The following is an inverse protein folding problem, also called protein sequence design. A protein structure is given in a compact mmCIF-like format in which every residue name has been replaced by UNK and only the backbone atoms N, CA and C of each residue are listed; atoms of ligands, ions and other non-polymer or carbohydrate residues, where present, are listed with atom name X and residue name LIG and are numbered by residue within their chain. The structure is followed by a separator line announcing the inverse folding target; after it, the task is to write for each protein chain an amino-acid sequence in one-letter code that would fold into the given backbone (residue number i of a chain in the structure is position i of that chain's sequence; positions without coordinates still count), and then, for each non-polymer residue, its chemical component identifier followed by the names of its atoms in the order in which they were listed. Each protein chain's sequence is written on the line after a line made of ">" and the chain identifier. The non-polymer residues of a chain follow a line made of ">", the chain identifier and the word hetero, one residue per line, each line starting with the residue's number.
data_IF_854149122283
#
_entry.id   IF_854149122283
#
_cell.length_a   1.000
_cell.length_b   1.000
_cell.length_c   1.000
_cell.angle_alpha   90.00
_cell.angle_beta   90.00
_cell.angle_gamma   90.00
#
_symmetry.space_group_name_H-M   'P 1'
#
loop_
_entity.id
_entity.type
_entity.pdbx_description
1 polymer ?
#
# COMPACT_ATOMS: atom_id res chain seq x y z
N UNK A 1 7.32 16.39 24.47
CA UNK A 1 7.89 16.76 23.08
C UNK A 1 7.25 16.33 21.83
N UNK A 2 6.50 15.21 21.81
CA UNK A 2 6.08 14.15 21.26
C UNK A 2 4.08 15.13 20.21
N UNK A 3 3.71 15.65 21.23
CA UNK A 3 2.29 16.71 20.71
C UNK A 3 3.04 17.77 19.65
N UNK A 4 3.68 18.76 20.19
CA UNK A 4 4.04 20.02 18.79
C UNK A 4 4.57 19.16 17.66
N UNK A 5 5.16 18.44 17.11
CA UNK A 5 5.68 17.88 16.13
C UNK A 5 4.72 17.35 15.07
N UNK A 6 3.68 17.08 15.90
CA UNK A 6 2.51 16.31 15.20
C UNK A 6 1.34 17.42 14.93
N UNK A 7 1.38 18.46 16.12
CA UNK A 7 0.30 19.96 15.21
C UNK A 7 1.40 21.07 14.46
N UNK A 8 2.17 20.61 14.03
CA UNK A 8 2.94 21.51 13.43
C UNK A 8 3.10 20.60 11.54
N UNK A 9 3.10 19.05 11.68
CA UNK A 9 2.90 18.53 10.64
C UNK A 9 1.48 18.47 10.22
N UNK A 10 0.41 18.92 10.90
CA UNK A 10 -0.95 18.98 10.59
C UNK A 10 -1.19 20.08 9.94
N UNK A 11 -0.69 21.01 10.42
CA UNK A 11 -0.65 22.51 10.28
C UNK A 11 -0.08 22.63 8.60
N UNK A 12 1.32 21.93 7.84
CA UNK A 12 1.82 22.01 6.88
C UNK A 12 0.65 21.81 6.09
N UNK A 13 0.31 20.00 6.38
CA UNK A 13 -0.37 19.25 5.53
C UNK A 13 -1.84 20.34 4.97
N UNK A 14 -2.60 21.26 6.55
CA UNK A 14 -3.80 22.06 6.14
C UNK A 14 -3.00 23.35 4.86
N UNK A 15 -1.77 23.57 5.52
CA UNK A 15 -1.40 25.27 4.71
C UNK A 15 -1.28 24.55 3.25
N UNK A 16 -1.02 23.27 2.65
CA UNK A 16 -0.48 22.84 1.17
C UNK A 16 -2.38 22.21 0.36
N UNK A 17 -3.10 22.35 1.24
CA UNK A 17 -4.29 22.39 0.43
C UNK A 17 -5.21 23.51 0.08
N UNK A 18 -4.56 24.50 0.83
CA UNK A 18 -5.22 25.91 0.57
C UNK A 18 -4.80 26.32 -0.80
N UNK A 19 -3.60 26.14 -1.47
CA UNK A 19 -2.68 26.85 -2.78
C UNK A 19 -3.94 26.38 -3.77
N UNK A 20 -4.38 25.35 -3.85
CA UNK A 20 -5.26 25.18 -4.82
C UNK A 20 -6.20 25.83 -4.93
N UNK A 21 -6.15 27.16 -5.78
CA UNK A 21 -7.42 27.69 -6.13
C UNK A 21 -7.09 27.52 -7.68
N UNK A 22 -8.52 27.27 -8.54
CA UNK A 22 -8.95 26.93 -9.73
C UNK A 22 -9.20 28.47 -9.95
N UNK A 23 -8.49 29.27 -11.10
CA UNK A 23 -8.80 29.83 -11.65
C UNK A 23 -10.33 29.31 -12.87
N UNK A 24 -11.11 29.32 -12.47
CA UNK A 24 -12.01 29.04 -13.59
C UNK A 24 -12.36 29.98 -14.39
N UNK A 25 -11.67 29.80 -15.44
CA UNK A 25 -12.11 31.05 -16.48
C UNK A 25 -13.27 30.36 -16.90
N UNK A 26 -14.94 30.71 -16.71
CA UNK A 26 -15.84 30.54 -17.55
C UNK A 26 -15.78 31.23 -19.40
N UNK A 27 -14.97 30.66 -20.09
CA UNK A 27 -15.35 30.69 -21.26
C UNK A 27 -16.98 30.48 -21.32
N UNK A 28 -18.08 30.69 -21.46
CA UNK A 28 -19.18 30.45 -22.11
C UNK A 28 -19.22 30.38 -23.46
N UNK A 29 -19.18 28.80 -24.65
CA UNK A 29 -18.86 28.83 -25.92
C UNK A 29 -20.34 28.91 -25.82
N UNK A 30 -21.12 29.65 -26.34
CA UNK A 30 -22.37 29.34 -27.32
C UNK A 30 -22.21 28.76 -28.51
N UNK A 31 -22.69 27.05 -28.80
CA UNK A 31 -22.99 26.68 -29.75
C UNK A 31 -24.40 26.91 -30.20
N UNK A 32 -24.03 27.06 -31.27
CA UNK A 32 -25.46 27.14 -32.33
C UNK A 32 -26.01 26.06 -32.08
N UNK A 33 -27.43 25.92 -32.14
CA UNK A 33 -28.42 24.96 -31.98
C UNK A 33 -28.46 24.00 -33.31
N UNK A 34 -27.62 24.59 -34.33
CA UNK A 34 -27.69 23.90 -35.81
C UNK A 34 -26.23 22.86 -35.93
N UNK A 35 -25.38 23.13 -34.96
CA UNK A 35 -24.13 22.30 -34.54
C UNK A 35 -24.14 21.10 -33.65
N UNK A 36 -25.66 21.01 -32.92
CA UNK A 36 -25.78 19.93 -31.87
C UNK A 36 -26.57 18.90 -32.79
N UNK A 37 -25.31 17.99 -32.33
CA UNK A 37 -25.10 16.60 -32.83
C UNK A 37 -26.54 16.28 -33.17
N UNK A 38 -27.22 15.75 -34.31
CA UNK A 38 -29.01 15.20 -34.54
C UNK A 38 -28.31 14.15 -35.09
N UNK A 39 -27.26 13.26 -35.11
CA UNK A 39 -26.96 11.95 -35.15
C UNK A 39 -25.62 11.32 -34.67
N UNK A 40 -26.25 10.56 -33.66
CA UNK A 40 -25.28 9.99 -32.87
C UNK A 40 -24.63 8.59 -33.42
N UNK A 41 -23.94 9.28 -34.38
CA UNK A 41 -23.32 8.15 -35.28
C UNK A 41 -21.89 7.62 -34.55
N UNK A 42 -22.06 6.59 -33.94
CA UNK A 42 -21.10 5.55 -33.54
C UNK A 42 -19.71 5.85 -34.31
N UNK A 43 -18.61 7.09 -33.85
CA UNK A 43 -17.54 7.04 -34.76
C UNK A 43 -16.81 5.26 -34.87
N UNK A 44 -17.00 5.40 -36.40
CA UNK A 44 -16.51 3.74 -36.98
C UNK A 44 -14.55 3.99 -36.99
N UNK A 45 -14.22 3.82 -35.87
CA UNK A 45 -12.77 3.93 -35.49
C UNK A 45 -11.82 2.62 -36.73
N UNK A 46 -11.96 3.26 -37.84
CA UNK A 46 -11.47 2.77 -39.00
C UNK A 46 -9.59 2.27 -38.70
N UNK A 47 -9.07 2.58 -37.74
CA UNK A 47 -8.11 1.80 -37.00
C UNK A 47 -7.97 1.67 -35.85
N UNK A 48 -7.77 0.34 -35.31
CA UNK A 48 -7.59 0.15 -34.14
C UNK A 48 -6.75 0.80 -33.26
N UNK A 49 -5.50 1.66 -34.10
CA UNK A 49 -5.01 2.34 -32.96
C UNK A 49 -5.49 3.36 -32.36
N UNK A 50 -6.42 3.17 -31.21
CA UNK A 50 -6.59 4.04 -30.11
C UNK A 50 -5.33 4.89 -30.27
N UNK A 51 -5.46 6.32 -30.33
CA UNK A 51 -4.03 6.60 -29.98
C UNK A 51 -4.07 7.11 -28.82
N UNK A 52 -3.09 5.90 -28.21
CA UNK A 52 -2.43 5.31 -27.31
C UNK A 52 -1.65 6.83 -26.68
N UNK A 53 -1.90 8.10 -26.84
CA UNK A 53 -1.06 9.07 -26.70
C UNK A 53 -1.37 9.58 -24.71
N UNK A 54 -0.75 8.50 -24.35
CA UNK A 54 -0.39 8.40 -22.61
C UNK A 54 0.19 9.69 -22.47
N UNK A 55 -0.27 10.38 -21.43
CA UNK A 55 0.42 11.66 -20.84
C UNK A 55 1.67 11.23 -19.63
N UNK A 56 1.70 10.22 -19.11
CA UNK A 56 2.34 9.66 -18.19
C UNK A 56 3.61 8.33 -18.70
N UNK A 57 4.57 8.57 -19.15
CA UNK A 57 4.89 8.16 -19.61
C UNK A 57 6.17 7.60 -18.70
N UNK A 58 5.92 6.23 -18.29
CA UNK A 58 7.16 5.36 -17.14
C UNK A 58 8.21 5.02 -17.55
N UNK A 59 8.50 4.51 -19.45
CA UNK A 59 9.53 3.63 -19.86
C UNK A 59 10.87 4.36 -19.05
N UNK A 60 11.82 3.20 -18.85
CA UNK A 60 12.93 4.02 -18.24
C UNK A 60 13.13 5.02 -16.92
N UNK A 61 12.15 5.26 -16.39
CA UNK A 61 12.32 6.27 -15.43
C UNK A 61 12.37 5.29 -13.93
N UNK A 62 13.09 6.19 -13.11
CA UNK A 62 12.96 5.49 -11.75
C UNK A 62 11.41 6.33 -11.03
N UNK A 63 11.21 5.20 -10.34
CA UNK A 63 9.86 5.85 -9.14
C UNK A 63 10.68 5.79 -7.72
N UNK A 64 10.30 6.74 -6.79
CA UNK A 64 10.43 7.00 -5.37
C UNK A 64 9.30 7.16 -4.70
N UNK A 65 9.14 6.14 -3.41
CA UNK A 65 8.05 6.83 -2.52
C UNK A 65 8.16 6.77 -1.43
N UNK A 66 6.81 6.80 -0.67
CA UNK A 66 6.34 6.66 1.06
C UNK A 66 5.18 6.11 1.00
N UNK A 67 5.36 5.05 2.29
CA UNK A 67 4.09 4.54 2.39
C UNK A 67 3.62 4.44 3.79
N UNK A 68 2.23 3.77 4.02
CA UNK A 68 1.95 3.66 5.10
C UNK A 68 1.04 2.28 5.03
N UNK A 69 1.41 1.57 5.29
CA UNK A 69 0.78 -0.14 5.18
C UNK A 69 -0.52 -0.75 6.73
N UNK A 70 -1.37 -1.08 6.51
CA UNK A 70 -2.27 -1.78 7.43
C UNK A 70 -2.67 -3.32 7.08
N UNK A 71 -2.37 -4.15 7.71
CA UNK A 71 -2.16 -5.64 7.95
C UNK A 71 -3.45 -5.62 8.47
N UNK A 72 -4.70 -6.59 7.86
CA UNK A 72 -6.00 -6.90 8.35
C UNK A 72 -6.06 -7.93 9.31
N UNK A 73 -5.60 -8.63 8.30
CA UNK A 73 -4.89 -10.39 9.39
C UNK A 73 -4.27 -10.78 10.69
N UNK A 74 -3.66 -9.53 11.05
CA UNK A 74 -2.65 -9.79 12.07
C UNK A 74 -3.00 -9.73 13.16
N UNK A 75 -3.36 -10.64 13.97
CA UNK A 75 -3.87 -10.25 15.49
C UNK A 75 -3.15 -10.27 16.57
N UNK A 76 -1.81 -10.71 16.77
CA UNK A 76 -0.90 -10.46 17.81
C UNK A 76 -0.32 -9.21 17.78
N UNK A 77 0.53 -8.83 16.56
CA UNK A 77 1.73 -7.80 16.05
C UNK A 77 0.89 -6.39 16.07
N UNK A 78 1.39 -5.09 15.69
CA UNK A 78 0.82 -4.11 15.33
C UNK A 78 0.79 -4.35 14.29
N UNK A 79 -0.67 -3.66 13.65
CA UNK A 79 -0.84 -4.01 12.14
C UNK A 79 -0.92 -2.78 11.55
N UNK A 80 -0.04 -1.98 12.17
CA UNK A 80 0.34 -1.02 11.10
C UNK A 80 1.90 -1.06 11.01
N UNK A 81 2.21 -0.35 9.77
CA UNK A 81 3.74 -0.19 9.52
C UNK A 81 3.41 0.97 8.35
N UNK A 82 5.11 1.65 8.14
CA UNK A 82 5.76 2.59 7.50
C UNK A 82 6.54 2.36 6.71
N UNK A 83 6.87 3.18 5.72
CA UNK A 83 7.83 2.57 4.64
C UNK A 83 8.34 3.40 3.07
N UNK A 84 9.44 3.19 2.75
CA UNK A 84 9.51 3.86 1.43
C UNK A 84 9.64 2.80 0.48
N UNK A 85 9.01 3.32 -1.03
CA UNK A 85 9.24 2.49 -2.29
C UNK A 85 10.46 2.88 -2.86
N UNK A 86 11.20 2.15 -3.86
CA UNK A 86 11.77 3.07 -4.87
C UNK A 86 12.22 1.89 -6.30
N UNK A 87 11.73 2.19 -7.04
CA UNK A 87 11.44 1.62 -8.43
C UNK A 87 12.14 1.89 -9.69
N UNK A 88 12.10 0.55 -10.71
CA UNK A 88 12.73 1.32 -12.29
C UNK A 88 11.73 0.16 -13.02
N UNK A 89 11.43 1.42 -14.11
CA UNK A 89 10.16 0.89 -15.17
C UNK A 89 11.21 0.68 -15.94
N UNK A 90 11.06 -0.85 -16.70
CA UNK A 90 11.39 -1.09 -17.63
C UNK A 90 11.09 -0.69 -19.18
N UNK A 91 9.45 -0.93 -18.93
CA UNK A 91 8.84 -0.34 -20.00
C UNK A 91 7.54 0.35 -19.44
N UNK A 92 6.87 0.99 -20.70
CA UNK A 92 5.15 1.11 -20.48
C UNK A 92 4.73 0.80 -19.61
N UNK A 93 4.78 -0.74 -19.35
CA UNK A 93 4.08 -2.08 -18.75
C UNK A 93 4.82 -2.67 -17.21
N UNK A 94 5.84 -2.70 -17.73
CA UNK A 94 6.81 -3.28 -16.38
C UNK A 94 7.49 -2.75 -15.45
N UNK A 95 7.82 -2.63 -14.08
CA UNK A 95 8.37 -2.66 -13.30
C UNK A 95 9.60 -3.37 -12.48
N UNK A 96 10.01 -2.91 -11.46
CA UNK A 96 10.95 -3.75 -10.58
C UNK A 96 10.76 -2.85 -9.59
N UNK A 97 9.52 -3.17 -8.33
CA UNK A 97 9.60 -2.13 -7.15
C UNK A 97 10.38 -2.28 -6.02
N UNK A 98 11.23 -1.95 -5.37
CA UNK A 98 11.86 -2.48 -4.27
C UNK A 98 10.94 -2.08 -3.00
N UNK A 99 10.30 -2.21 -1.74
CA UNK A 99 9.72 -2.03 -0.60
C UNK A 99 10.26 -2.57 0.13
N UNK A 100 10.97 -1.36 1.32
CA UNK A 100 11.26 -1.37 2.67
C UNK A 100 10.07 -1.13 3.86
N UNK A 101 9.77 -1.57 4.88
CA UNK A 101 8.66 -1.11 5.70
C UNK A 101 9.41 -1.44 6.85
N UNK A 102 8.95 -0.40 7.34
CA UNK A 102 9.22 -0.72 9.34
C UNK A 102 7.49 -1.03 9.92
N UNK A 103 7.66 -1.91 10.50
CA UNK A 103 6.33 -2.37 11.42
C UNK A 103 6.77 -1.63 12.41
N UNK A 104 5.33 -1.11 13.35
CA UNK A 104 5.18 -0.18 14.38
C UNK A 104 5.12 -0.80 15.00
N UNK A 105 6.12 -0.49 16.40
CA UNK A 105 6.33 -1.88 17.70
C UNK A 105 5.19 -1.89 18.95
N UNK A 106 4.65 -2.96 19.02
CA UNK A 106 3.45 -2.61 20.21
C UNK A 106 3.27 -4.44 19.50
N UNK A 107 2.14 -4.69 20.33
CA UNK A 107 0.87 -5.61 20.46
C UNK A 107 -0.74 -4.74 19.80
N UNK A 108 -1.54 -6.07 19.22
CA UNK A 108 -2.70 -5.66 19.07
C UNK A 108 -3.65 -5.98 19.98
N UNK A 109 -3.96 -5.06 20.94
CA UNK A 109 -4.29 -5.07 22.31
C UNK A 109 -5.32 -5.50 22.55
N UNK A 110 -6.75 -5.57 21.59
CA UNK A 110 -8.19 -6.11 21.15
C UNK A 110 -8.35 -7.28 21.40
N UNK A 111 -7.18 -7.84 20.28
CA UNK A 111 -7.13 -9.50 20.64
C UNK A 111 -6.57 -10.00 21.50
N UNK A 112 -5.23 -9.61 21.68
CA UNK A 112 -4.19 -10.11 22.57
C UNK A 112 -4.85 -10.01 23.63
N UNK A 113 -5.62 -8.94 23.78
CA UNK A 113 -6.22 -8.95 25.81
C UNK A 113 -7.40 -9.69 25.44
N UNK A 114 -8.15 -10.29 24.54
CA UNK A 114 -9.24 -11.01 24.57
C UNK A 114 -8.93 -12.54 25.46
N UNK A 115 -7.73 -12.61 24.38
CA UNK A 115 -7.45 -14.17 24.29
C UNK A 115 -7.07 -14.59 26.13
N UNK A 116 -5.94 -13.42 26.03
CA UNK A 116 -5.23 -13.58 27.56
C UNK A 116 -6.27 -13.72 28.14
N UNK A 117 -7.25 -12.94 28.67
CA UNK A 117 -8.61 -13.22 29.60
C UNK A 117 -9.14 -14.59 29.23
N UNK A 118 -9.62 -14.59 28.42
CA UNK A 118 -10.41 -16.24 28.17
C UNK A 118 -9.24 -17.21 28.77
N UNK A 119 -7.86 -17.24 28.41
CA UNK A 119 -6.97 -18.24 28.91
C UNK A 119 -6.95 -18.14 30.38
N UNK A 120 -7.04 -16.72 30.83
CA UNK A 120 -6.71 -17.03 32.46
C UNK A 120 -8.48 -17.25 33.07
N UNK A 121 -9.39 -17.38 32.30
CA UNK A 121 -10.64 -17.26 33.27
C UNK A 121 -10.92 -19.24 33.37
N UNK A 122 -10.25 -19.91 32.47
CA UNK A 122 -10.76 -21.11 32.66
C UNK A 122 -9.62 -22.11 33.83
N UNK A 123 -8.93 -21.73 34.32
CA UNK A 123 -7.93 -21.95 35.10
C UNK A 123 -7.21 -23.61 34.88
N UNK A 124 -7.01 -24.05 33.86
CA UNK A 124 -5.98 -24.70 33.31
C UNK A 124 -4.97 -24.93 32.68
N UNK A 125 -4.53 -23.17 32.35
CA UNK A 125 -3.46 -23.42 31.54
C UNK A 125 -2.76 -22.01 32.54
N UNK A 126 -1.45 -21.73 32.08
CA UNK A 126 -0.77 -20.42 32.99
C UNK A 126 -1.08 -18.86 32.43
N UNK A 127 -1.70 -18.73 31.10
CA UNK A 127 -1.70 -17.91 30.13
C UNK A 127 -0.90 -17.94 29.27
N UNK A 128 -1.38 -18.04 28.16
CA UNK A 128 -0.22 -16.60 26.92
C UNK A 128 0.52 -16.05 27.09
N UNK A 129 0.97 -15.70 27.36
CA UNK A 129 2.06 -14.36 27.48
C UNK A 129 2.79 -14.00 26.57
N UNK A 130 1.68 -13.00 25.31
CA UNK A 130 2.54 -12.32 24.13
C UNK A 130 3.69 -11.18 24.13
N UNK A 131 3.90 -11.35 25.51
CA UNK A 131 5.20 -10.18 25.73
C UNK A 131 6.31 -11.01 25.54
N UNK A 132 6.22 -11.99 25.77
CA UNK A 132 7.63 -13.30 25.05
C UNK A 132 7.64 -13.11 23.09
N UNK A 133 6.94 -13.41 22.39
CA UNK A 133 6.74 -13.59 21.55
C UNK A 133 7.89 -12.82 20.61
N UNK A 134 8.63 -13.07 19.54
CA UNK A 134 9.45 -11.88 19.05
C UNK A 134 9.19 -10.92 18.39
N UNK A 135 9.35 -9.65 18.60
CA UNK A 135 8.80 -8.23 18.00
C UNK A 135 8.87 -8.76 16.07
N UNK A 136 8.15 -8.22 15.28
CA UNK A 136 8.06 -8.06 14.39
C UNK A 136 9.05 -6.60 13.53
N UNK A 137 9.43 -6.66 13.06
CA UNK A 137 10.76 -5.35 12.77
C UNK A 137 10.38 -4.49 11.21
N UNK A 138 10.63 -5.18 10.12
CA UNK A 138 11.07 -5.07 9.35
C UNK A 138 10.32 -5.78 7.98
N UNK A 139 10.15 -5.60 6.86
CA UNK A 139 10.17 -6.13 5.74
C UNK A 139 10.85 -5.47 4.71
N UNK A 140 11.46 -6.49 3.35
CA UNK A 140 11.75 -6.14 2.22
C UNK A 140 11.29 -7.11 1.26
N UNK A 141 10.69 -6.41 0.10
CA UNK A 141 10.26 -6.77 -0.99
C UNK A 141 10.36 -6.66 -2.22
N UNK A 142 10.65 -7.37 -3.35
CA UNK A 142 10.62 -7.16 -4.78
C UNK A 142 9.50 -7.20 -5.02
N UNK A 143 9.19 -6.61 -6.21
CA UNK A 143 7.81 -6.73 -6.68
C UNK A 143 7.76 -6.06 -8.00
N UNK A 144 7.31 -7.30 -8.70
CA UNK A 144 7.33 -6.92 -10.11
C UNK A 144 5.85 -6.54 -10.26
N UNK A 145 5.82 -5.22 -11.07
CA UNK A 145 4.47 -4.73 -11.16
C UNK A 145 4.23 -4.55 -12.59
N UNK A 146 3.25 -5.01 -13.18
CA UNK A 146 2.74 -5.15 -14.92
C UNK A 146 1.50 -4.06 -14.85
N UNK A 147 1.51 -3.06 -15.69
CA UNK A 147 0.64 -2.31 -16.11
C UNK A 147 -0.57 -3.27 -16.97
N UNK A 148 -1.69 -3.18 -16.17
CA UNK A 148 -2.98 -4.09 -16.68
C UNK A 148 -3.64 -3.10 -17.23
N UNK A 149 -3.94 -1.90 -16.60
CA UNK A 149 -4.98 -0.86 -17.45
C UNK A 149 -4.73 0.75 -16.81
N UNK A 150 -4.47 1.52 -17.94
CA UNK A 150 -4.59 2.91 -17.55
C UNK A 150 -5.55 3.32 -18.46
N UNK A 151 -6.06 4.50 -17.07
CA UNK A 151 -7.38 4.84 -17.47
C UNK A 151 -7.45 6.83 -17.07
N UNK A 152 -8.03 7.32 -17.89
CA UNK A 152 -8.40 8.79 -17.46
C UNK A 152 -9.62 8.89 -16.50
N UNK A 153 -9.60 9.64 -15.33
CA UNK A 153 -10.62 9.74 -14.50
C UNK A 153 -10.67 11.79 -14.81
N UNK A 154 -12.08 11.95 -14.67
CA UNK A 154 -12.27 13.59 -15.08
C UNK A 154 -12.76 13.50 -13.18
N UNK A 155 -11.75 14.09 -12.64
CA UNK A 155 -12.24 14.37 -11.00
C UNK A 155 -12.90 15.69 -10.78
N UNK A 156 -12.82 16.12 -11.64
CA UNK A 156 -13.38 18.17 -11.71
C UNK A 156 -13.99 18.06 -12.89
N UNK A 157 -14.72 19.38 -12.90
CA UNK A 157 -15.02 19.72 -15.22
C UNK A 157 -13.57 19.98 -15.86
N UNK A 158 -13.04 20.43 -15.58
CA UNK A 158 -11.35 20.94 -16.05
C UNK A 158 -10.51 19.72 -15.33
N UNK A 159 -10.63 19.38 -14.57
CA UNK A 159 -8.98 18.60 -13.96
C UNK A 159 -9.51 16.72 -14.23
N UNK A 160 -8.48 16.06 -15.24
CA UNK A 160 -8.47 15.21 -16.09
C UNK A 160 -7.20 14.48 -15.06
N UNK A 161 -7.60 13.48 -13.88
CA UNK A 161 -6.46 12.60 -13.34
C UNK A 161 -5.93 10.93 -14.24
N UNK A 162 -4.98 10.91 -14.12
CA UNK A 162 -4.22 9.56 -14.75
C UNK A 162 -4.40 8.22 -13.84
N UNK A 163 -5.11 7.27 -14.19
CA UNK A 163 -4.82 6.40 -13.40
C UNK A 163 -4.38 5.09 -13.80
N UNK A 164 -3.46 4.26 -13.15
CA UNK A 164 -2.83 3.16 -13.65
C UNK A 164 -3.34 2.30 -12.80
N UNK A 165 -3.98 0.87 -13.15
CA UNK A 165 -4.58 -0.62 -12.37
C UNK A 165 -2.97 -1.57 -12.30
N UNK A 166 -2.69 -1.85 -11.70
CA UNK A 166 -1.25 -3.02 -11.83
C UNK A 166 -1.40 -4.54 -10.64
N UNK A 167 -1.78 -5.48 -11.23
CA UNK A 167 -1.06 -6.38 -10.89
C UNK A 167 0.04 -6.46 -10.22
N UNK A 168 0.34 -6.79 -8.95
CA UNK A 168 1.31 -7.15 -7.85
C UNK A 168 2.24 -8.38 -8.07
N UNK A 169 3.13 -8.71 -8.43
CA UNK A 169 3.75 -10.37 -8.21
C UNK A 169 5.63 -9.64 -7.39
N UNK A 170 5.69 -10.20 -6.27
CA UNK A 170 6.79 -10.03 -5.75
C UNK A 170 7.13 -11.64 -4.70
N UNK A 171 8.67 -11.18 -4.44
CA UNK A 171 8.96 -11.95 -3.35
C UNK A 171 10.06 -11.29 -2.43
N UNK A 172 9.69 -11.92 -1.08
CA UNK A 172 10.28 -11.01 -0.21
C UNK A 172 11.22 -11.68 1.35
N UNK A 173 11.04 -10.81 2.06
CA UNK A 173 11.31 -11.54 3.10
C UNK A 173 11.01 -10.30 4.92
N UNK A 174 10.52 -10.73 5.85
CA UNK A 174 9.84 -10.24 6.81
C UNK A 174 11.29 -10.67 8.37
N UNK A 175 11.75 -9.85 8.74
CA UNK A 175 12.07 -9.93 9.96
C UNK A 175 11.79 -9.97 10.89
N UNK A 176 11.91 -10.70 12.01
CA UNK A 176 10.98 -10.80 13.28
C UNK A 176 12.31 -9.97 13.97
N UNK A 177 12.48 -10.33 15.05
CA UNK A 177 13.56 -10.10 16.45
C UNK A 177 14.81 -11.02 16.04
N UNK A 178 14.30 -12.51 15.96
CA UNK A 178 14.75 -13.63 16.01
C UNK A 178 15.51 -13.94 14.73
N UNK A 179 14.44 -14.10 14.18
CA UNK A 179 14.97 -14.64 12.38
C UNK A 179 14.21 -14.35 11.08
N UNK A 180 14.27 -14.24 9.83
CA UNK A 180 13.96 -13.84 8.83
C UNK A 180 13.23 -14.82 8.30
N UNK A 181 11.78 -14.67 7.52
CA UNK A 181 10.90 -15.29 6.95
C UNK A 181 10.87 -14.87 5.74
N UNK A 182 11.02 -15.72 4.51
CA UNK A 182 10.68 -15.65 3.29
C UNK A 182 9.57 -15.75 3.07
N UNK A 183 8.60 -15.10 1.79
CA UNK A 183 7.81 -15.02 1.67
C UNK A 183 7.24 -14.43 0.08
N UNK A 184 5.86 -14.47 -0.38
CA UNK A 184 5.77 -14.38 -1.53
C UNK A 184 4.16 -13.48 -1.53
N UNK A 185 4.07 -12.05 -2.65
CA UNK A 185 3.45 -11.12 -2.47
C UNK A 185 2.71 -11.12 -3.50
N UNK A 186 1.46 -11.11 -3.65
CA UNK A 186 0.26 -11.03 -4.91
C UNK A 186 -0.96 -9.76 -4.28
N UNK A 187 -1.09 -9.08 -5.72
CA UNK A 187 -1.81 -8.19 -5.00
C UNK A 187 -2.30 -6.87 -6.51
N UNK A 188 -2.95 -6.50 -6.18
CA UNK A 188 -3.28 -5.20 -7.31
C UNK A 188 -3.16 -4.39 -6.47
N UNK A 189 -2.65 -2.63 -7.35
CA UNK A 189 -2.53 -1.46 -7.23
C UNK A 189 -2.97 -0.36 -8.10
N UNK A 190 -3.32 0.51 -7.65
CA UNK A 190 -3.97 1.35 -8.38
C UNK A 190 -3.08 3.09 -7.81
N UNK A 191 -2.43 3.65 -9.32
CA UNK A 191 -1.81 4.72 -8.79
C UNK A 191 -2.47 5.90 -9.61
N UNK A 192 -2.79 6.70 -8.85
CA UNK A 192 -3.52 7.80 -9.51
C UNK A 192 -2.73 9.41 -9.49
N UNK A 193 -2.31 9.47 -10.52
CA UNK A 193 -1.32 10.75 -10.88
C UNK A 193 -2.13 12.17 -11.15
N UNK A 194 -1.52 13.23 -10.41
CA UNK A 194 -1.95 14.44 -10.63
C UNK A 194 -1.22 15.05 -11.41
N UNK A 195 0.07 14.79 -11.63
CA UNK A 195 0.72 15.73 -12.42
C UNK A 195 1.68 14.86 -12.64
N UNK A 196 2.97 15.10 -14.04
CA UNK A 196 3.48 13.57 -14.75
C UNK A 196 4.84 13.29 -13.83
N UNK A 197 4.53 13.49 -12.55
CA UNK A 197 6.10 13.10 -11.79
C UNK A 197 4.86 12.92 -10.21
N UNK A 198 3.92 13.00 -9.82
CA UNK A 198 3.50 13.12 -8.83
C UNK A 198 2.08 11.96 -8.47
N UNK A 199 2.65 11.03 -7.93
CA UNK A 199 1.37 10.67 -7.80
C UNK A 199 0.40 9.63 -6.30
N UNK A 200 -0.98 9.76 -5.84
CA UNK A 200 -1.16 9.04 -4.89
C UNK A 200 -0.99 7.45 -4.98
N UNK A 201 -0.50 6.54 -4.34
CA UNK A 201 -0.27 5.45 -4.47
C UNK A 201 -1.37 4.36 -3.73
N UNK A 202 -2.81 3.50 -4.24
CA UNK A 202 -3.02 2.78 -3.27
C UNK A 202 -2.48 1.15 -3.38
N UNK A 203 -2.10 0.24 -2.50
CA UNK A 203 -1.71 -1.21 -3.25
C UNK A 203 -2.57 -2.13 -2.19
N UNK A 204 -2.98 -3.05 -2.77
CA UNK A 204 -3.93 -4.07 -1.44
C UNK A 204 -3.05 -5.69 -2.19
N UNK A 205 -2.66 -6.11 -1.43
CA UNK A 205 -1.53 -7.09 -1.03
C UNK A 205 -2.43 -8.60 -0.18
N UNK A 206 -1.93 -9.79 -0.67
CA UNK A 206 -2.01 -10.73 -0.47
C UNK A 206 -0.79 -11.17 0.00
N UNK A 207 -0.10 -11.17 1.28
CA UNK A 207 1.20 -11.64 1.50
C UNK A 207 1.44 -13.43 2.02
N UNK A 208 1.77 -14.31 1.22
CA UNK A 208 1.82 -15.53 1.46
C UNK A 208 3.31 -15.57 2.07
N UNK A 209 3.59 -16.01 3.33
CA UNK A 209 4.49 -15.72 4.35
C UNK A 209 4.94 -17.42 5.28
N UNK A 210 6.06 -17.62 5.65
CA UNK A 210 6.33 -17.93 6.89
C UNK A 210 6.75 -17.14 7.85
N UNK A 211 5.97 -18.06 9.18
CA UNK A 211 6.18 -16.76 10.38
C UNK A 211 6.34 -17.74 11.96
N UNK A 212 6.68 -16.71 12.69
CA UNK A 212 6.68 -17.33 14.12
C UNK A 212 4.77 -17.88 14.51
N UNK A 213 4.67 -18.95 15.21
CA UNK A 213 3.80 -19.80 15.68
C UNK A 213 3.46 -18.54 17.18
N UNK A 214 2.84 -18.02 17.05
CA UNK A 214 2.45 -17.16 18.55
C UNK A 214 1.75 -18.07 19.32
N UNK A 215 0.84 -18.87 19.22
CA UNK A 215 0.18 -20.07 20.13
C UNK A 215 1.23 -21.26 21.04
N UNK A 216 2.48 -21.59 20.38
CA UNK A 216 3.04 -22.51 20.65
C UNK A 216 3.46 -22.43 22.60
N UNK A 217 3.10 -23.43 22.99
CA UNK A 217 3.10 -23.63 24.47
C UNK A 217 4.42 -23.23 24.96
N UNK A 218 5.10 -22.80 24.43
CA UNK A 218 6.50 -22.40 24.83
C UNK A 218 6.37 -21.19 25.62
N UNK A 219 5.55 -20.10 25.05
CA UNK A 219 5.40 -19.12 25.47
C UNK A 219 4.27 -18.66 26.83
N UNK A 220 4.41 -19.49 27.67
CA UNK A 220 3.60 -19.83 29.13
C UNK A 220 4.51 -19.88 30.35
N UNK A 221 5.73 -20.31 29.92
CA UNK A 221 6.49 -20.32 31.28
C UNK A 221 8.09 -20.05 30.89
N UNK A 222 8.78 -18.94 30.97
CA UNK A 222 9.98 -19.07 30.61
C UNK A 222 10.60 -18.20 29.41
N UNK A 223 11.94 -17.26 29.30
CA UNK A 223 12.20 -17.09 28.33
C UNK A 223 12.45 -17.88 27.14
N UNK A 224 11.51 -18.02 26.17
CA UNK A 224 11.85 -18.68 25.11
C UNK A 224 13.05 -18.94 24.70
N UNK A 225 13.63 -20.25 24.22
CA UNK A 225 15.25 -20.04 23.39
C UNK A 225 14.81 -19.66 21.86
N UNK A 226 15.54 -18.24 21.35
CA UNK A 226 15.22 -18.02 20.32
C UNK A 226 15.23 -18.95 18.80
N UNK A 227 15.62 -20.06 19.11
CA UNK A 227 15.78 -21.06 18.66
C UNK A 227 14.21 -22.01 18.25
N UNK A 228 13.19 -22.05 19.74
CA UNK A 228 12.53 -23.22 19.83
C UNK A 228 11.29 -22.84 19.33
N UNK A 229 10.84 -21.41 18.44
CA UNK A 229 9.55 -21.26 17.68
C UNK A 229 9.71 -22.43 16.53
N UNK A 230 8.37 -23.07 16.64
CA UNK A 230 7.67 -23.64 15.42
C UNK A 230 6.88 -22.27 14.67
N UNK A 231 7.32 -22.26 13.39
CA UNK A 231 7.36 -21.97 12.13
C UNK A 231 5.63 -22.19 11.92
N UNK A 232 5.18 -21.18 11.29
CA UNK A 232 3.74 -22.20 10.43
C UNK A 232 3.65 -20.77 9.38
N UNK A 233 3.20 -21.41 8.39
CA UNK A 233 2.71 -20.57 6.69
C UNK A 233 1.58 -19.40 7.56
N UNK A 234 1.72 -18.12 7.15
CA UNK A 234 0.39 -17.18 7.71
C UNK A 234 -0.04 -16.52 5.90
N UNK A 235 -0.98 -16.02 6.17
CA UNK A 235 -1.59 -15.40 5.06
C UNK A 235 -1.92 -13.94 5.67
N UNK A 236 -1.49 -12.94 4.85
CA UNK A 236 -1.49 -11.40 5.45
C UNK A 236 -2.42 -11.13 4.64
N UNK A 237 -2.92 -9.83 4.54
CA UNK A 237 -3.88 -8.86 3.70
C UNK A 237 -3.43 -8.09 4.45
N UNK A 238 -2.92 -7.22 3.21
CA UNK A 238 -2.45 -5.65 3.39
C UNK A 238 -2.45 -4.58 2.49
N UNK A 239 -3.47 -3.71 3.37
CA UNK A 239 -3.50 -2.20 2.56
C UNK A 239 -2.34 -1.51 2.57
N UNK A 240 -1.80 -0.82 1.25
CA UNK A 240 -0.91 -0.06 1.48
C UNK A 240 -0.99 1.43 0.87
N UNK A 241 -0.79 2.59 1.37
CA UNK A 241 -1.65 4.30 0.92
C UNK A 241 -0.36 4.73 0.85
N UNK A 242 0.20 5.36 -0.35
CA UNK A 242 1.31 6.13 -0.31
C UNK A 242 1.32 7.14 -1.28
N UNK A 243 2.63 7.67 -1.62
CA UNK A 243 3.00 8.95 -2.45
C UNK A 243 3.87 8.41 -3.11
N UNK A 244 3.89 8.90 -4.48
CA UNK A 244 4.88 8.45 -5.54
C UNK A 244 5.35 9.17 -6.45
N UNK A 245 6.28 9.27 -6.76
CA UNK A 245 7.33 10.48 -7.33
C UNK A 245 7.89 10.03 -8.30
N UNK A 246 7.62 10.31 -9.86
CA UNK A 246 8.28 9.75 -11.03
C UNK A 246 9.23 10.26 -11.24
N UNK A 247 10.75 10.38 -11.54
CA UNK A 247 11.94 10.92 -11.30
C UNK A 247 12.09 10.47 -13.63
#
# INVERSE_FOLDING_TARGET
>A
MKKWIFSILMAMISSFMVTISPEIAKAQVEVPEEELARESVLPRFERGEAVKNRAIVTEKKVEIGAFGGWNFTEPIYSQAKIGFNAGYHFTEESALMLNFGLWLPGRNKQYTDAIQSQTKANNTDPGLDFNLIPDLQYSLWANWELLAYYGKMSVTKQGVSHMHLYPILGLGMTKYATKMYPGLNFGLGQKFYFSKAFALRIDFKLQYQQGINPFNPGFRTGVPDPNSYSDRFTLGTILELGVSFLL
#
